data_IF_633787035308
#
_entry.id   IF_633787035308
#
_cell.length_a   1.000
_cell.length_b   1.000
_cell.length_c   1.000
_cell.angle_alpha   90.00
_cell.angle_beta   90.00
_cell.angle_gamma   90.00
#
_symmetry.space_group_name_H-M   'P 1'
#
loop_
_entity.id
_entity.type
_entity.pdbx_description
1 polymer ?
#
# COMPACT_ATOMS: atom_id res chain seq x y z
N UNK A 1 12.61 61.73 49.95
CA UNK A 1 12.86 61.90 48.01
C UNK A 1 14.42 62.44 48.48
N UNK A 2 14.63 63.15 49.41
CA UNK A 2 16.62 63.51 49.18
C UNK A 2 17.21 63.00 49.27
N UNK A 3 17.09 61.58 49.60
CA UNK A 3 18.45 60.54 49.54
C UNK A 3 18.92 59.59 47.98
N UNK A 4 17.90 60.27 47.35
CA UNK A 4 17.88 59.56 46.04
C UNK A 4 19.01 61.13 45.06
N UNK A 5 18.55 62.64 45.57
CA UNK A 5 19.25 63.48 44.80
C UNK A 5 20.68 63.71 45.60
N UNK A 6 20.88 63.59 46.75
CA UNK A 6 22.48 63.19 46.97
C UNK A 6 23.45 61.95 45.85
N UNK A 7 23.10 60.96 45.69
CA UNK A 7 23.53 60.31 44.95
C UNK A 7 23.54 61.09 43.54
N UNK A 8 23.26 61.46 42.71
CA UNK A 8 23.14 62.30 41.73
C UNK A 8 24.19 63.09 41.64
N UNK A 9 24.61 63.40 42.61
CA UNK A 9 25.55 64.96 42.22
C UNK A 9 26.77 64.48 42.66
N UNK A 10 27.24 63.52 43.16
CA UNK A 10 28.70 62.80 43.29
C UNK A 10 29.38 62.32 41.83
N UNK A 11 30.59 62.85 41.37
CA UNK A 11 31.15 61.92 40.16
C UNK A 11 31.02 60.15 40.90
N UNK A 12 31.33 59.71 41.75
CA UNK A 12 31.05 58.36 42.02
C UNK A 12 29.41 57.88 41.79
N UNK A 13 28.15 58.42 42.28
CA UNK A 13 27.63 58.73 42.14
C UNK A 13 27.14 58.66 40.94
N UNK A 14 26.82 59.24 39.66
CA UNK A 14 26.81 59.45 37.94
C UNK A 14 27.59 58.01 38.01
N UNK A 15 28.88 57.20 37.87
CA UNK A 15 29.03 56.53 37.24
C UNK A 15 28.75 55.35 37.92
N UNK A 16 28.50 54.82 39.15
CA UNK A 16 27.07 53.50 39.72
C UNK A 16 26.16 53.56 38.81
N UNK A 17 25.45 54.67 38.62
CA UNK A 17 24.28 54.74 38.21
C UNK A 17 24.41 54.36 36.42
N UNK A 18 25.27 54.89 35.54
CA UNK A 18 25.54 54.91 34.45
C UNK A 18 25.87 53.10 34.23
N UNK A 19 26.76 52.25 35.26
CA UNK A 19 26.53 51.17 35.47
C UNK A 19 25.68 50.11 35.69
N UNK A 20 24.40 50.44 36.74
CA UNK A 20 23.56 50.09 36.90
C UNK A 20 22.44 50.23 35.45
N UNK A 21 22.57 51.36 35.12
CA UNK A 21 22.04 51.36 33.68
C UNK A 21 22.13 50.19 32.37
N UNK A 22 23.52 50.10 32.37
CA UNK A 22 24.38 49.60 30.87
C UNK A 22 23.81 48.18 31.41
N UNK A 23 24.34 47.49 32.81
CA UNK A 23 23.85 46.29 33.27
C UNK A 23 22.03 46.25 33.15
N UNK A 24 21.42 47.07 33.19
CA UNK A 24 20.16 47.06 33.08
C UNK A 24 19.33 46.57 31.40
N UNK A 25 19.91 47.66 30.95
CA UNK A 25 20.38 47.74 29.50
C UNK A 25 20.19 46.27 28.83
N UNK A 26 21.53 45.40 29.29
CA UNK A 26 22.38 44.47 28.69
C UNK A 26 21.67 43.26 28.91
N UNK A 27 20.67 43.48 30.39
CA UNK A 27 19.81 42.50 31.07
C UNK A 27 18.75 42.36 29.85
N UNK A 28 18.06 43.27 29.86
CA UNK A 28 17.01 43.47 28.71
C UNK A 28 17.54 42.88 27.54
N UNK A 29 18.55 43.63 26.63
CA UNK A 29 18.83 43.29 25.45
C UNK A 29 19.13 41.56 25.56
N UNK A 30 19.79 40.70 26.79
CA UNK A 30 19.78 39.43 26.48
C UNK A 30 18.15 38.57 26.79
N UNK A 31 17.51 39.12 27.65
CA UNK A 31 16.22 38.33 27.79
C UNK A 31 15.26 38.75 26.37
N UNK A 32 15.21 40.06 25.84
CA UNK A 32 14.88 40.03 24.39
C UNK A 32 15.62 39.46 23.56
N UNK A 33 16.56 38.89 23.35
CA UNK A 33 17.57 38.02 22.61
C UNK A 33 16.84 36.47 22.75
N UNK A 34 16.98 36.01 24.10
CA UNK A 34 16.75 34.49 24.54
C UNK A 34 15.11 34.42 24.17
N UNK A 35 14.25 35.47 24.62
CA UNK A 35 12.62 35.26 23.90
C UNK A 35 12.45 35.10 22.56
N UNK A 36 13.41 35.76 21.82
CA UNK A 36 13.21 36.24 19.87
C UNK A 36 13.52 34.37 20.13
N UNK A 37 15.03 33.89 20.28
CA UNK A 37 15.60 32.91 20.13
C UNK A 37 14.28 31.78 20.13
N UNK A 38 14.06 31.81 20.86
CA UNK A 38 12.63 30.86 21.49
C UNK A 38 10.97 30.90 20.97
N UNK A 39 11.37 32.08 20.62
CA UNK A 39 10.02 32.27 19.39
C UNK A 39 10.15 31.64 18.07
N UNK A 40 11.84 31.93 17.82
CA UNK A 40 12.07 30.89 16.30
C UNK A 40 12.61 29.50 16.45
N UNK A 41 12.53 28.93 17.93
CA UNK A 41 12.35 27.58 18.39
C UNK A 41 10.72 27.19 17.97
N UNK A 42 10.15 27.94 18.51
CA UNK A 42 8.53 27.87 18.69
C UNK A 42 7.98 27.50 17.68
N UNK A 43 8.48 28.42 16.11
CA UNK A 43 8.01 27.87 15.31
C UNK A 43 8.54 26.20 14.42
N UNK A 44 9.06 25.89 15.23
CA UNK A 44 8.79 23.78 15.30
C UNK A 44 9.72 23.55 14.42
N UNK A 45 10.24 22.26 15.28
CA UNK A 45 11.10 21.64 14.67
C UNK A 45 11.10 21.31 12.95
N UNK A 46 12.05 20.77 12.12
CA UNK A 46 11.99 20.46 10.69
C UNK A 46 11.26 19.33 10.69
N UNK A 47 10.01 19.12 10.23
CA UNK A 47 9.37 18.14 9.95
C UNK A 47 9.52 17.45 8.79
N UNK A 48 10.32 16.00 8.43
CA UNK A 48 9.50 15.16 6.78
C UNK A 48 8.12 15.15 6.63
N UNK A 49 7.89 15.54 5.79
CA UNK A 49 6.45 15.18 4.82
C UNK A 49 6.27 14.24 3.35
N UNK A 50 5.08 14.15 3.07
CA UNK A 50 5.33 13.47 2.21
C UNK A 50 4.67 14.51 1.05
N UNK A 51 5.34 14.95 0.06
CA UNK A 51 4.73 15.76 -0.83
C UNK A 51 4.62 15.03 -2.47
N UNK A 52 3.09 15.13 -2.97
CA UNK A 52 2.99 14.71 -4.42
C UNK A 52 4.15 15.03 -5.13
N UNK A 53 4.46 14.72 -6.42
CA UNK A 53 5.20 14.79 -7.30
C UNK A 53 5.26 14.90 -8.66
N UNK A 54 4.03 13.97 -8.66
CA UNK A 54 2.99 14.05 -9.69
C UNK A 54 1.66 13.94 -9.28
N UNK A 55 1.15 13.95 -10.41
CA UNK A 55 -0.37 13.95 -10.25
C UNK A 55 -0.94 12.48 -9.64
N UNK A 56 -1.54 12.25 -8.26
CA UNK A 56 -2.05 10.89 -8.30
C UNK A 56 -3.29 11.25 -8.64
N UNK A 57 -4.52 10.17 -9.44
CA UNK A 57 -5.13 10.05 -9.97
C UNK A 57 -6.36 9.37 -8.89
N UNK A 58 -7.55 9.69 -8.62
CA UNK A 58 -8.37 9.36 -7.57
C UNK A 58 -8.55 7.72 -7.50
N UNK A 59 -8.74 7.15 -7.01
CA UNK A 59 -8.50 5.57 -6.68
C UNK A 59 -7.05 5.06 -7.18
N UNK A 60 -5.94 5.68 -7.03
CA UNK A 60 -4.91 4.93 -6.75
C UNK A 60 -3.80 4.49 -5.58
N UNK A 61 -3.50 2.95 -5.26
CA UNK A 61 -3.30 2.63 -4.14
C UNK A 61 -2.29 2.92 -3.63
N UNK A 62 -2.01 3.29 -2.57
CA UNK A 62 -1.04 4.33 -1.56
C UNK A 62 0.13 2.63 -2.24
N UNK A 63 0.16 1.33 -2.23
CA UNK A 63 1.42 0.59 -2.87
C UNK A 63 1.89 1.07 -3.69
N UNK A 64 1.07 1.48 -4.92
CA UNK A 64 1.52 2.04 -6.42
C UNK A 64 1.81 3.39 -6.75
N UNK A 65 1.55 4.03 -5.38
CA UNK A 65 2.05 5.55 -5.12
C UNK A 65 3.72 5.24 -5.02
N UNK A 66 4.11 4.48 -3.77
CA UNK A 66 5.49 4.09 -3.23
C UNK A 66 6.37 3.49 -4.63
N UNK A 67 5.73 2.39 -5.16
CA UNK A 67 6.24 1.73 -6.47
C UNK A 67 6.97 2.51 -7.89
N UNK A 68 5.95 3.65 -8.03
CA UNK A 68 6.03 4.79 -8.81
C UNK A 68 7.09 5.93 -8.39
N UNK A 69 6.79 6.14 -7.14
CA UNK A 69 8.01 7.21 -6.81
C UNK A 69 7.52 8.42 -7.02
N UNK A 70 5.89 8.63 -6.96
CA UNK A 70 4.78 9.54 -6.90
C UNK A 70 4.87 10.43 -6.12
N UNK A 71 5.21 10.17 -5.02
CA UNK A 71 5.81 11.33 -3.90
C UNK A 71 7.18 11.80 -3.60
N UNK A 72 8.08 12.92 -2.76
CA UNK A 72 8.46 13.13 -2.07
C UNK A 72 8.66 13.39 -0.87
N UNK A 73 9.61 12.80 -0.36
CA UNK A 73 10.27 13.49 1.01
C UNK A 73 10.74 14.95 1.46
N UNK A 74 9.99 15.70 1.72
CA UNK A 74 10.18 17.17 1.75
C UNK A 74 10.16 17.53 3.43
N UNK A 75 11.29 18.25 3.94
CA UNK A 75 11.39 19.19 5.25
C UNK A 75 10.62 20.17 4.89
N UNK A 76 9.60 20.56 5.93
CA UNK A 76 8.87 21.63 6.16
C UNK A 76 9.03 21.99 7.40
N UNK A 77 8.74 23.61 8.07
CA UNK A 77 8.49 23.66 9.04
C UNK A 77 6.96 23.48 9.57
N UNK A 78 6.86 23.18 11.20
CA UNK A 78 5.86 22.51 11.91
C UNK A 78 4.74 23.43 11.77
N UNK A 79 4.46 24.59 11.36
CA UNK A 79 3.49 25.74 10.95
C UNK A 79 3.08 25.58 9.70
N UNK A 80 3.56 25.02 8.63
CA UNK A 80 3.71 24.96 6.99
C UNK A 80 3.18 23.27 7.11
N UNK A 81 3.05 22.17 7.90
CA UNK A 81 2.38 21.05 7.63
C UNK A 81 1.39 20.41 8.18
N UNK A 82 0.50 20.12 7.28
CA UNK A 82 -1.05 20.00 7.08
C UNK A 82 -1.20 19.04 8.06
N UNK A 83 -2.46 19.29 8.89
CA UNK A 83 -3.06 18.08 9.29
C UNK A 83 -3.29 16.85 8.95
N UNK A 84 -2.78 16.15 9.98
CA UNK A 84 -2.64 14.28 9.37
C UNK A 84 -1.88 13.94 7.73
N UNK A 85 -0.79 15.34 7.46
CA UNK A 85 0.14 14.88 6.69
C UNK A 85 0.96 13.35 6.80
N UNK A 86 1.16 12.67 6.13
CA UNK A 86 1.74 11.26 6.25
C UNK A 86 3.82 12.35 6.30
N UNK A 87 4.34 11.70 6.80
CA UNK A 87 5.60 11.50 7.70
C UNK A 87 6.79 10.01 7.03
N UNK A 88 5.78 9.21 6.81
CA UNK A 88 6.43 7.66 6.13
C UNK A 88 5.81 7.07 5.42
N UNK A 89 6.68 6.54 4.51
CA UNK A 89 5.13 6.13 2.98
C UNK A 89 4.71 4.76 3.82
N UNK A 90 5.19 3.95 4.59
CA UNK A 90 4.17 2.63 4.95
C UNK A 90 3.02 2.94 5.66
N UNK A 91 2.77 4.44 6.07
CA UNK A 91 1.66 4.96 6.23
C UNK A 91 0.51 4.68 4.69
N UNK A 92 0.87 5.14 3.61
CA UNK A 92 0.43 4.94 2.67
C UNK A 92 -0.27 3.26 2.42
N UNK A 93 0.67 2.09 2.86
CA UNK A 93 0.01 0.90 3.18
C UNK A 93 -1.91 0.49 3.28
N UNK A 94 -2.52 0.08 2.14
CA UNK A 94 -3.55 0.04 2.40
C UNK A 94 -4.48 1.01 1.87
N UNK A 95 -4.17 2.17 1.66
CA UNK A 95 -4.81 3.13 1.55
C UNK A 95 -4.96 3.21 -0.32
N UNK A 96 -5.93 4.01 -0.74
CA UNK A 96 -6.58 4.37 -1.40
C UNK A 96 -6.92 6.27 -1.77
N UNK A 97 -5.95 6.56 -2.47
CA UNK A 97 -6.36 8.17 -2.80
C UNK A 97 -7.82 8.40 -3.04
N UNK A 98 -8.49 9.34 -2.43
CA UNK A 98 -10.37 9.18 -2.49
C UNK A 98 -10.53 10.28 -4.00
N UNK A 99 -9.36 11.18 -3.45
CA UNK A 99 -9.80 12.35 -4.98
C UNK A 99 -8.38 12.59 -5.58
N UNK A 100 -8.47 13.02 -6.46
CA UNK A 100 -7.40 13.78 -7.30
C UNK A 100 -5.82 14.77 -6.36
N UNK A 101 -5.27 14.10 -6.35
CA UNK A 101 -4.12 15.10 -5.90
C UNK A 101 -3.19 15.58 -7.20
N UNK A 102 -2.74 16.20 -6.90
CA UNK A 102 -1.95 17.59 -7.94
C UNK A 102 -0.43 17.72 -7.41
N UNK A 103 0.57 18.06 -8.11
CA UNK A 103 1.92 17.90 -7.73
C UNK A 103 2.31 19.06 -6.90
N UNK A 104 2.86 18.87 -5.94
CA UNK A 104 3.33 19.93 -4.37
C UNK A 104 2.59 20.10 -3.82
N UNK A 105 0.89 19.31 -3.90
CA UNK A 105 0.60 18.75 -2.69
C UNK A 105 1.16 17.96 -1.67
N UNK A 106 1.24 18.55 0.08
CA UNK A 106 1.12 17.52 1.19
C UNK A 106 0.04 15.96 0.99
N UNK A 107 0.80 14.62 1.00
CA UNK A 107 -0.24 13.88 1.16
C UNK A 107 -0.53 13.78 2.90
N UNK A 108 -2.01 14.07 2.45
CA UNK A 108 -2.75 14.13 4.21
C UNK A 108 -3.30 12.94 4.00
N UNK A 109 -3.96 12.14 5.42
CA UNK A 109 -4.82 11.43 5.60
C UNK A 109 -6.41 11.46 5.44
N UNK A 110 -7.05 12.98 4.94
CA UNK A 110 -7.75 13.25 4.69
C UNK A 110 -8.27 13.05 3.40
N UNK A 111 -7.00 12.86 2.16
CA UNK A 111 -7.02 12.36 1.23
C UNK A 111 -6.97 10.99 1.03
N UNK A 112 -6.91 9.95 1.21
CA UNK A 112 -6.67 8.52 1.53
C UNK A 112 -7.90 8.19 2.32
N UNK A 113 -8.31 6.67 1.67
CA UNK A 113 -9.14 6.07 2.56
C UNK A 113 -8.52 4.25 2.77
N UNK A 114 -9.23 3.98 3.57
CA UNK A 114 -8.85 2.66 3.31
C UNK A 114 -9.32 1.59 2.54
N UNK A 115 -8.72 0.80 1.85
CA UNK A 115 -9.00 0.70 0.27
C UNK A 115 -10.46 -0.37 0.67
N UNK A 116 -10.63 -0.89 1.73
CA UNK A 116 -12.44 -1.66 1.77
C UNK A 116 -13.53 -0.89 2.13
N UNK A 117 -13.35 0.62 2.16
CA UNK A 117 -14.40 1.29 2.75
C UNK A 117 -15.44 1.78 1.88
N UNK A 118 -14.87 1.54 0.60
CA UNK A 118 -16.56 1.68 -0.50
C UNK A 118 -15.95 0.60 -1.50
N UNK A 119 -16.22 -0.48 -2.05
CA UNK A 119 -15.32 -0.98 -2.95
C UNK A 119 -16.44 -1.23 -4.32
N UNK A 120 -17.98 -0.78 -3.55
CA UNK A 120 -18.94 -1.02 -4.49
C UNK A 120 -18.63 0.51 -5.66
N UNK A 121 -18.43 1.39 -5.13
CA UNK A 121 -18.02 2.59 -5.47
C UNK A 121 -16.75 2.71 -6.48
N UNK A 122 -15.88 1.18 -6.33
CA UNK A 122 -14.91 1.48 -7.17
C UNK A 122 -14.93 0.91 -8.35
N UNK A 123 -16.44 -0.02 -8.31
CA UNK A 123 -16.63 -1.25 -9.59
C UNK A 123 -17.21 -0.38 -11.34
N UNK A 124 -16.74 -0.24 -11.92
CA UNK A 124 -17.34 -0.10 -13.36
C UNK A 124 -18.24 -1.03 -13.67
N UNK A 125 -19.17 -0.82 -14.90
CA UNK A 125 -20.43 -1.91 -14.87
C UNK A 125 -20.03 -3.43 -15.10
N UNK A 126 -18.99 -3.16 -15.73
CA UNK A 126 -18.47 -4.65 -15.96
C UNK A 126 -17.40 -5.33 -15.20
N UNK A 127 -17.17 -4.67 -14.04
CA UNK A 127 -16.26 -5.01 -12.59
C UNK A 127 -17.13 -5.45 -11.94
N UNK A 128 -17.11 -7.18 -11.21
CA UNK A 128 -17.32 -7.27 -9.70
C UNK A 128 -16.42 -7.84 -8.78
N UNK A 129 -16.69 -8.04 -7.97
CA UNK A 129 -15.44 -8.21 -6.18
C UNK A 129 -16.24 -9.32 -6.57
N UNK A 130 -14.99 -10.43 -6.17
CA UNK A 130 -15.25 -12.02 -5.78
C UNK A 130 -14.41 -12.01 -4.44
N UNK A 131 -15.09 -12.92 -3.19
CA UNK A 131 -14.22 -13.00 -2.38
C UNK A 131 -13.84 -14.25 -2.39
N UNK A 132 -12.71 -14.44 -1.86
CA UNK A 132 -12.59 -16.42 -1.46
C UNK A 132 -11.72 -16.69 -0.85
N UNK A 133 -11.92 -17.81 -0.10
CA UNK A 133 -11.32 -18.04 1.24
C UNK A 133 -9.75 -18.71 0.89
N UNK A 134 -8.94 -18.04 1.10
CA UNK A 134 -7.57 -18.73 1.18
C UNK A 134 -6.63 -18.98 2.25
N UNK A 135 -6.47 -20.38 2.44
CA UNK A 135 -5.47 -20.98 3.79
C UNK A 135 -3.88 -20.28 3.32
N UNK A 136 -3.17 -19.87 4.13
CA UNK A 136 -1.64 -19.37 4.12
C UNK A 136 -0.41 -20.45 3.49
N UNK A 137 -1.30 -21.73 3.08
CA UNK A 137 -0.22 -22.84 2.56
C UNK A 137 -0.33 -22.69 1.06
N UNK A 138 -0.97 -21.65 0.39
CA UNK A 138 -1.41 -21.97 -0.89
C UNK A 138 -0.85 -20.77 -1.67
N UNK A 139 0.13 -20.12 -0.53
CA UNK A 139 0.57 -19.00 -1.89
C UNK A 139 1.03 -17.90 -1.09
N UNK A 140 1.21 -17.19 -0.27
CA UNK A 140 2.08 -15.53 0.37
C UNK A 140 1.67 -15.72 1.35
N UNK A 141 2.62 -15.80 2.39
CA UNK A 141 1.99 -15.90 3.86
C UNK A 141 2.94 -14.28 4.25
N UNK A 142 1.96 -13.46 4.61
CA UNK A 142 2.46 -11.98 5.23
C UNK A 142 2.16 -11.36 4.18
N UNK A 143 2.56 -11.26 3.22
CA UNK A 143 3.06 -10.01 1.99
C UNK A 143 2.15 -9.48 1.49
N UNK A 144 1.20 -10.11 1.14
CA UNK A 144 0.21 -9.86 0.23
C UNK A 144 -0.43 -8.19 0.67
N UNK A 145 -0.92 -7.23 0.03
CA UNK A 145 -1.41 -6.17 0.01
C UNK A 145 -2.77 -5.56 -0.16
N UNK A 146 -3.18 -4.98 0.28
CA UNK A 146 -4.43 -4.13 -0.73
C UNK A 146 -3.90 -3.10 -1.60
N UNK A 147 -4.99 -3.47 -3.32
CA UNK A 147 -3.70 -2.58 -4.26
C UNK A 147 -2.51 -3.52 -4.56
N UNK A 148 -2.31 -4.70 -4.53
CA UNK A 148 -1.63 -5.60 -4.72
C UNK A 148 -1.48 -6.12 -6.33
N UNK A 149 -1.29 -6.49 -7.41
CA UNK A 149 -1.73 -7.48 -8.39
C UNK A 149 -1.10 -8.97 -8.09
N UNK A 150 -2.02 -9.74 -8.78
CA UNK A 150 -1.74 -11.21 -8.38
C UNK A 150 -2.09 -11.85 -9.69
N UNK A 151 -1.16 -13.12 -9.85
CA UNK A 151 -1.77 -14.11 -11.04
C UNK A 151 -2.36 -14.95 -10.76
N UNK A 152 -3.55 -16.12 -10.45
CA UNK A 152 -3.88 -16.85 -10.23
C UNK A 152 -4.10 -18.00 -11.50
N UNK A 153 -3.55 -18.95 -10.21
CA UNK A 153 -3.14 -20.09 -10.53
C UNK A 153 -4.09 -21.67 -9.88
N UNK A 154 -4.89 -22.35 -10.75
CA UNK A 154 -5.75 -23.35 -10.45
C UNK A 154 -5.40 -24.68 -10.92
N UNK A 155 -5.23 -25.48 -10.24
CA UNK A 155 -5.33 -26.56 -9.95
C UNK A 155 -6.69 -27.57 -9.70
N UNK A 156 -6.63 -28.89 -10.77
CA UNK A 156 -7.68 -30.06 -11.04
C UNK A 156 -7.26 -31.10 -11.17
N UNK A 157 -7.82 -31.70 -10.83
CA UNK A 157 -8.09 -33.27 -10.83
C UNK A 157 -8.99 -33.72 -11.54
N UNK A 158 -8.10 -33.91 -13.12
CA UNK A 158 -9.47 -34.19 -13.95
C UNK A 158 -9.03 -36.17 -14.82
N UNK A 159 -10.29 -36.23 -14.56
CA UNK A 159 -10.65 -37.58 -15.46
C UNK A 159 -10.45 -38.15 -16.24
N UNK A 160 -10.33 -38.99 -17.36
CA UNK A 160 -10.04 -38.82 -18.87
C UNK A 160 -11.27 -39.27 -19.33
N UNK A 161 -12.20 -38.80 -20.27
CA UNK A 161 -13.38 -39.24 -20.49
C UNK A 161 -13.13 -39.93 -21.98
N UNK A 162 -14.00 -41.44 -20.95
CA UNK A 162 -13.64 -42.34 -22.51
C UNK A 162 -14.62 -41.59 -23.96
N UNK A 163 -14.80 -42.40 -25.04
CA UNK A 163 -14.95 -42.52 -26.05
C UNK A 163 -16.80 -42.89 -25.91
N UNK A 164 -17.12 -43.47 -25.27
CA UNK A 164 -18.56 -43.29 -24.64
C UNK A 164 -18.90 -42.40 -23.84
N UNK A 165 -18.36 -40.78 -23.60
CA UNK A 165 -18.79 -40.29 -22.16
C UNK A 165 -19.06 -41.05 -21.18
N UNK A 166 -18.62 -41.88 -20.44
CA UNK A 166 -18.14 -42.31 -19.14
C UNK A 166 -16.58 -42.29 -18.72
N UNK A 167 -16.56 -42.42 -17.33
CA UNK A 167 -15.34 -42.30 -16.87
C UNK A 167 -14.62 -43.37 -17.25
N UNK A 168 -13.21 -42.86 -18.34
CA UNK A 168 -12.66 -43.92 -18.23
C UNK A 168 -11.55 -44.58 -17.43
N UNK A 169 -11.53 -46.01 -17.50
CA UNK A 169 -10.93 -46.66 -15.98
C UNK A 169 -9.39 -46.09 -16.04
N UNK A 170 -9.12 -44.73 -16.43
CA UNK A 170 -7.34 -43.96 -16.45
C UNK A 170 -7.58 -43.49 -14.95
N UNK A 171 -6.66 -43.49 -14.51
CA UNK A 171 -6.79 -42.36 -13.09
C UNK A 171 -6.74 -41.03 -13.11
N UNK A 172 -7.00 -40.34 -11.96
CA UNK A 172 -7.27 -39.16 -12.52
C UNK A 172 -5.99 -38.40 -12.28
N UNK A 173 -5.58 -37.63 -13.34
CA UNK A 173 -4.47 -36.62 -13.54
C UNK A 173 -4.63 -35.49 -12.84
N UNK A 174 -3.40 -34.91 -12.15
CA UNK A 174 -3.64 -33.74 -11.84
C UNK A 174 -3.02 -32.66 -12.56
N UNK A 175 -4.00 -31.78 -12.37
CA UNK A 175 -3.58 -30.29 -13.90
C UNK A 175 -3.33 -28.80 -13.43
N UNK A 176 -2.51 -28.41 -13.58
CA UNK A 176 -2.30 -26.90 -12.93
C UNK A 176 -2.09 -26.21 -14.21
N UNK A 177 -2.85 -25.08 -14.38
CA UNK A 177 -2.85 -24.12 -15.31
C UNK A 177 -2.97 -22.45 -14.52
N UNK A 178 -2.39 -21.21 -15.16
CA UNK A 178 -2.71 -20.49 -14.93
C UNK A 178 -4.46 -19.78 -15.45
N UNK A 179 -4.70 -19.33 -14.60
CA UNK A 179 -6.50 -18.72 -14.81
C UNK A 179 -6.69 -17.40 -15.47
N UNK A 180 -5.87 -16.27 -14.53
CA UNK A 180 -6.34 -15.13 -14.53
C UNK A 180 -5.12 -14.51 -14.03
N UNK A 181 -4.17 -13.33 -15.30
CA UNK A 181 -2.96 -13.14 -14.96
C UNK A 181 -3.34 -11.14 -13.95
N UNK A 182 -3.09 -10.60 -13.13
CA UNK A 182 -2.98 -9.14 -13.28
C UNK A 182 -4.14 -9.08 -12.62
N UNK A 183 -4.78 -9.73 -11.75
CA UNK A 183 -5.82 -9.40 -10.81
C UNK A 183 -5.77 -8.19 -9.42
N UNK A 184 -5.82 -7.28 -9.10
CA UNK A 184 -5.80 -6.32 -8.59
C UNK A 184 -6.92 -7.40 -7.14
N UNK A 185 -6.15 -6.95 -6.17
CA UNK A 185 -6.49 -7.05 -4.85
C UNK A 185 -7.10 -6.37 -4.05
N UNK A 186 -8.44 -6.24 -3.54
CA UNK A 186 -9.23 -4.86 -3.48
C UNK A 186 -9.66 -4.92 -1.48
N UNK A 187 -9.42 -5.99 -1.20
CA UNK A 187 -9.62 -6.46 0.26
C UNK A 187 -9.15 -7.71 0.91
N UNK A 188 -8.74 -8.14 2.01
CA UNK A 188 -7.76 -9.05 2.60
C UNK A 188 -8.77 -8.73 4.01
N UNK A 189 -10.03 -10.09 4.26
CA UNK A 189 -10.72 -10.60 5.09
C UNK A 189 -10.02 -11.34 6.05
N UNK A 190 -9.77 -10.82 7.32
CA UNK A 190 -9.25 -11.78 8.81
C UNK A 190 -8.75 -11.06 9.58
N UNK A 191 -8.99 -11.38 10.85
CA UNK A 191 -8.34 -10.86 11.93
C UNK A 191 -6.94 -10.52 11.73
N UNK A 192 -6.90 -9.27 11.82
CA UNK A 192 -5.94 -8.61 12.50
C UNK A 192 -4.84 -7.70 10.84
N UNK A 193 -4.98 -6.63 10.70
CA UNK A 193 -3.79 -6.60 9.30
C UNK A 193 -2.38 -6.73 9.50
N UNK A 194 -2.02 -7.49 8.39
CA UNK A 194 -0.64 -7.98 8.33
C UNK A 194 0.01 -9.67 8.70
N UNK A 195 -1.44 -10.07 8.86
CA UNK A 195 -0.98 -11.52 9.46
C UNK A 195 -1.60 -12.69 8.88
N UNK A 196 -1.52 -13.08 7.58
CA UNK A 196 -1.59 -14.78 7.38
C UNK A 196 -0.47 -15.50 7.83
N UNK A 197 -0.36 -15.27 9.26
CA UNK A 197 0.60 -16.01 9.54
C UNK A 197 -0.55 -17.35 10.62
N UNK A 198 -0.51 -18.17 9.73
CA UNK A 198 -1.70 -19.96 10.19
C UNK A 198 -3.22 -19.56 10.24
N UNK A 199 -3.73 -18.67 9.62
CA UNK A 199 -5.18 -18.22 9.61
C UNK A 199 -5.44 -18.54 7.81
N UNK A 200 -6.64 -19.13 7.70
CA UNK A 200 -7.80 -18.72 6.63
C UNK A 200 -8.06 -17.50 6.46
N UNK A 201 -8.24 -16.80 5.94
CA UNK A 201 -8.76 -15.34 4.93
C UNK A 201 -9.17 -15.52 3.95
N UNK A 202 -10.04 -14.29 3.97
CA UNK A 202 -11.11 -14.05 2.82
C UNK A 202 -10.09 -13.41 2.35
N UNK A 203 -9.47 -13.15 0.31
CA UNK A 203 -8.84 -12.46 -0.52
C UNK A 203 -10.27 -11.77 -1.34
N UNK A 204 -10.36 -10.84 -1.56
CA UNK A 204 -11.30 -10.04 -2.49
C UNK A 204 -10.37 -9.84 -3.90
N UNK A 205 -11.63 -10.22 -4.71
CA UNK A 205 -10.36 -9.28 -6.07
C UNK A 205 -11.54 -8.92 -7.31
N UNK A 206 -11.11 -7.42 -7.44
CA UNK A 206 -11.44 -7.14 -8.61
C UNK A 206 -11.70 -7.43 -9.95
N UNK A 207 -12.51 -8.16 -10.74
CA UNK A 207 -12.61 -9.12 -12.18
C UNK A 207 -13.70 -8.66 -12.74
N UNK A 208 -13.54 -8.99 -13.97
CA UNK A 208 -14.75 -9.46 -15.36
C UNK A 208 -15.91 -9.82 -14.52
N UNK A 209 -17.09 -9.85 -15.07
CA UNK A 209 -18.46 -10.71 -14.68
C UNK A 209 -17.95 -12.44 -15.87
N UNK A 210 -17.13 -12.36 -16.50
CA UNK A 210 -16.61 -13.58 -16.63
C UNK A 210 -15.71 -14.38 -15.97
N UNK A 211 -14.77 -13.75 -15.79
CA UNK A 211 -13.54 -13.80 -14.79
C UNK A 211 -13.79 -14.34 -13.39
N UNK A 212 -14.98 -13.54 -13.01
CA UNK A 212 -15.71 -13.96 -11.80
C UNK A 212 -16.20 -15.19 -11.64
N UNK A 213 -16.83 -15.65 -13.07
CA UNK A 213 -17.80 -16.98 -12.64
C UNK A 213 -16.21 -18.40 -12.83
N UNK A 214 -15.28 -18.04 -13.65
CA UNK A 214 -13.75 -19.26 -13.38
C UNK A 214 -13.11 -18.78 -12.11
N UNK A 215 -13.38 -17.82 -11.58
CA UNK A 215 -12.36 -17.81 -10.27
C UNK A 215 -13.15 -18.68 -9.80
N UNK A 216 -14.71 -18.44 -9.29
CA UNK A 216 -15.91 -19.01 -8.46
C UNK A 216 -15.80 -20.64 -8.20
N UNK A 217 -15.64 -20.89 -9.80
CA UNK A 217 -15.94 -22.61 -10.66
C UNK A 217 -14.57 -23.10 -9.63
N UNK A 218 -13.31 -21.95 -9.98
CA UNK A 218 -11.80 -22.97 -9.17
C UNK A 218 -12.02 -22.91 -8.52
N UNK A 219 -12.31 -22.18 -7.34
CA UNK A 219 -12.45 -22.43 -5.56
C UNK A 219 -13.22 -23.46 -5.25
N UNK A 220 -13.97 -23.65 -6.35
CA UNK A 220 -15.09 -25.03 -5.23
C UNK A 220 -14.43 -26.23 -5.93
N UNK A 221 -14.60 -26.36 -7.22
CA UNK A 221 -13.61 -27.30 -7.95
C UNK A 221 -12.42 -27.68 -7.71
N UNK A 222 -11.01 -27.15 -8.01
CA UNK A 222 -10.10 -27.16 -7.21
C UNK A 222 -9.35 -26.74 -6.42
N UNK A 223 -8.08 -26.25 -6.24
CA UNK A 223 -6.83 -25.54 -5.76
C UNK A 223 -6.77 -24.47 -5.95
N UNK A 224 -6.88 -23.18 -5.27
CA UNK A 224 -5.98 -22.54 -5.91
C UNK A 224 -4.88 -21.38 -5.40
N UNK A 225 -3.57 -21.00 -5.92
CA UNK A 225 -2.63 -20.17 -6.06
C UNK A 225 -2.46 -19.15 -6.21
N UNK A 226 -1.47 -18.23 -5.52
CA UNK A 226 -1.49 -16.99 -6.29
C UNK A 226 -0.18 -16.93 -6.02
N UNK A 227 0.14 -15.72 -7.48
CA UNK A 227 1.54 -15.43 -7.72
C UNK A 227 2.13 -14.53 -7.91
N UNK A 228 2.59 -13.38 -6.71
CA UNK A 228 2.18 -12.07 -6.37
C UNK A 228 3.39 -11.43 -7.51
N UNK A 229 2.92 -10.14 -8.49
CA UNK A 229 3.38 -9.57 -9.45
C UNK A 229 4.14 -8.74 -8.89
N UNK A 230 5.29 -8.24 -9.46
CA UNK A 230 5.81 -6.96 -9.40
C UNK A 230 5.20 -5.50 -9.95
N UNK A 231 5.02 -4.60 -9.15
CA UNK A 231 4.27 -3.64 -9.09
C UNK A 231 4.35 -2.71 -10.49
N UNK A 232 5.66 -3.15 -10.54
CA UNK A 232 6.11 -1.74 -11.98
C UNK A 232 6.78 -3.05 -13.23
N UNK A 233 7.05 -2.82 -14.28
CA UNK A 233 7.24 -3.79 -15.17
C UNK A 233 7.21 -5.15 -15.56
N UNK A 234 6.24 -6.00 -14.53
CA UNK A 234 5.48 -7.32 -15.45
C UNK A 234 5.34 -7.63 -16.24
N UNK A 235 5.70 -8.90 -16.64
CA UNK A 235 5.44 -9.39 -18.06
C UNK A 235 4.48 -10.44 -17.65
N UNK A 236 3.42 -10.96 -19.05
CA UNK A 236 3.20 -12.15 -18.68
C UNK A 236 3.85 -13.13 -19.30
N UNK A 237 4.06 -14.63 -19.21
CA UNK A 237 4.34 -15.18 -20.01
C UNK A 237 2.52 -16.04 -21.13
N UNK A 238 2.34 -16.63 -21.80
CA UNK A 238 2.05 -17.39 -22.00
C UNK A 238 1.12 -18.15 -21.16
N UNK A 239 -0.33 -18.71 -21.51
CA UNK A 239 -0.71 -19.61 -20.01
C UNK A 239 -0.03 -21.06 -20.43
N UNK A 240 0.39 -21.81 -19.73
CA UNK A 240 0.71 -22.85 -19.97
C UNK A 240 0.32 -24.13 -18.73
N UNK A 241 -0.11 -25.36 -19.49
CA UNK A 241 -0.69 -26.29 -18.91
C UNK A 241 0.62 -27.35 -17.77
N UNK A 242 0.02 -27.26 -16.71
CA UNK A 242 1.28 -27.97 -16.54
C UNK A 242 0.54 -29.60 -15.98
N UNK A 243 1.20 -30.60 -15.73
CA UNK A 243 0.38 -32.10 -15.29
C UNK A 243 2.44 -32.59 -15.18
N UNK A 244 1.99 -33.81 -14.56
CA UNK A 244 3.11 -34.64 -14.05
C UNK A 244 3.78 -35.35 -15.04
N UNK A 245 3.27 -35.17 -16.56
CA UNK A 245 3.79 -35.87 -17.43
C UNK A 245 4.88 -34.25 -18.21
N UNK A 246 4.23 -33.18 -18.41
CA UNK A 246 4.77 -31.96 -18.60
C UNK A 246 5.84 -31.59 -18.25
N UNK A 247 6.13 -31.73 -16.41
CA UNK A 247 6.73 -31.87 -15.70
C UNK A 247 8.25 -32.91 -15.74
N UNK A 248 7.65 -33.56 -15.53
CA UNK A 248 8.95 -34.68 -15.64
C UNK A 248 9.61 -35.71 -16.36
N UNK A 249 8.25 -35.88 -17.64
CA UNK A 249 9.15 -36.35 -18.71
C UNK A 249 9.15 -35.16 -20.58
N UNK A 250 9.14 -33.80 -19.88
CA UNK A 250 9.17 -33.02 -21.03
C UNK A 250 8.27 -33.03 -22.29
N UNK A 251 6.70 -33.58 -21.40
CA UNK A 251 6.05 -33.84 -22.56
C UNK A 251 5.40 -32.51 -23.12
N UNK A 252 5.14 -32.28 -24.41
CA UNK A 252 4.47 -31.32 -24.31
C UNK A 252 3.22 -30.91 -24.18
N UNK A 253 2.00 -29.94 -23.95
CA UNK A 253 0.77 -29.62 -23.10
C UNK A 253 -0.03 -30.37 -24.03
N UNK A 254 0.24 -29.97 -25.28
CA UNK A 254 -1.02 -30.35 -26.57
C UNK A 254 -0.87 -31.46 -26.32
N UNK A 255 -0.12 -32.56 -26.41
CA UNK A 255 0.10 -34.02 -26.74
C UNK A 255 -1.23 -34.69 -25.12
N UNK A 256 -0.55 -33.65 -24.01
CA UNK A 256 -1.40 -33.70 -22.96
C UNK A 256 -2.81 -33.70 -23.15
N UNK A 257 -3.09 -32.26 -23.87
CA UNK A 257 -4.67 -32.33 -23.99
C UNK A 257 -5.31 -32.76 -24.96
N UNK A 258 -4.47 -33.95 -25.65
CA UNK A 258 -5.57 -34.58 -26.83
C UNK A 258 -5.32 -35.96 -26.01
N UNK A 259 -5.11 -36.55 -25.02
CA UNK A 259 -5.05 -37.31 -24.42
C UNK A 259 -6.52 -37.50 -23.35
N UNK A 260 -6.56 -36.19 -22.97
CA UNK A 260 -7.16 -35.56 -21.90
C UNK A 260 -8.80 -35.58 -22.40
N UNK A 261 -8.62 -35.16 -24.08
CA UNK A 261 -10.25 -34.22 -24.26
C UNK A 261 -10.84 -35.63 -25.26
N UNK A 262 -9.97 -36.70 -25.31
CA UNK A 262 -10.68 -37.42 -26.04
C UNK A 262 -10.58 -37.36 -27.95
N UNK A 263 -10.15 -38.26 -28.47
CA UNK A 263 -10.51 -38.32 -29.91
C UNK A 263 -11.69 -38.10 -30.02
N UNK A 264 -11.92 -36.67 -31.33
CA UNK A 264 -12.64 -36.26 -31.94
C UNK A 264 -12.98 -36.83 -33.33
#
# INVERSE_FOLDING_TARGET
>A
METAQRLISTRRGTILLSVIAAAVAGGLILVYVSRYRDSIKAQGAPVTVLVARQSIPKGTAGSLIAAKSLYSATTLRQSQVLDGAFSDPSSLRGEVATQDIYPGAQLTASEFAPASTNLAASLTATQRIVSIPFNGAQGLSGDLQVGDHVDVYAGFNVSPVGPTGLSGGGGSHAVIRRILTNVPVVAIGGKTSGMFASGSGNLSFKVSDQQAAELAFASQNGTLWLGLRPATGAKSSPPSLVTIETLLLGVPPQVVMHSLGGRR
#
